data_IF_122521409515
#
_entry.id   IF_122521409515
#
_cell.length_a   1.000
_cell.length_b   1.000
_cell.length_c   1.000
_cell.angle_alpha   90.00
_cell.angle_beta   90.00
_cell.angle_gamma   90.00
#
_symmetry.space_group_name_H-M   'P 1'
#
loop_
_entity.id
_entity.type
_entity.pdbx_description
1 polymer ?
#
# COMPACT_ATOMS: atom_id res chain seq x y z
N UNK A 1 2.33 -11.67 2.23
CA UNK A 1 1.86 -10.95 3.22
C UNK A 1 0.49 -10.01 2.67
N UNK A 2 0.41 -9.45 3.52
CA UNK A 2 -1.00 -8.10 2.80
C UNK A 2 -0.82 -6.75 4.39
N UNK A 3 -1.24 -5.79 3.69
CA UNK A 3 -0.91 -4.65 4.33
C UNK A 3 -0.85 -3.32 3.86
N UNK A 4 -0.94 -2.07 4.43
CA UNK A 4 -1.03 -0.72 3.52
C UNK A 4 0.29 -0.83 3.10
N UNK A 5 -0.09 -0.32 1.85
CA UNK A 5 1.21 -0.01 1.00
C UNK A 5 1.71 1.49 1.66
N UNK A 6 2.78 1.75 1.60
CA UNK A 6 3.85 2.76 2.07
C UNK A 6 4.75 3.68 1.11
N UNK A 7 4.81 5.02 0.71
CA UNK A 7 6.04 5.18 -0.14
C UNK A 7 6.76 5.57 1.08
N UNK A 8 7.84 5.17 0.33
CA UNK A 8 9.65 4.80 1.18
C UNK A 8 9.83 6.10 1.32
N UNK A 9 10.15 7.39 0.95
CA UNK A 9 10.61 8.37 0.40
C UNK A 9 9.95 9.27 1.89
N UNK A 10 8.74 9.17 1.86
CA UNK A 10 7.70 10.15 3.01
C UNK A 10 7.37 9.13 4.45
N UNK A 11 7.35 7.64 4.20
CA UNK A 11 6.61 7.43 5.42
C UNK A 11 5.14 7.26 5.63
N UNK A 12 4.83 7.46 4.89
CA UNK A 12 3.09 8.12 4.46
C UNK A 12 2.62 6.90 3.43
N UNK A 13 1.68 6.41 4.20
CA UNK A 13 0.31 5.34 3.41
C UNK A 13 -0.48 6.12 2.34
N UNK A 14 -0.48 5.38 0.83
CA UNK A 14 -0.59 5.62 -0.13
C UNK A 14 -2.45 6.25 -0.11
N UNK A 15 -3.40 7.40 0.14
CA UNK A 15 -4.28 8.03 0.26
C UNK A 15 -5.43 7.29 -0.69
N UNK A 16 -6.46 6.95 -0.62
CA UNK A 16 -7.54 6.80 -1.66
C UNK A 16 -8.69 7.25 -1.47
N UNK A 17 -9.83 7.85 -2.08
CA UNK A 17 -11.28 8.74 -1.67
C UNK A 17 -11.85 7.95 -1.46
N UNK A 18 -12.03 6.95 -1.66
CA UNK A 18 -13.39 5.75 -0.98
C UNK A 18 -13.23 4.27 -1.00
N UNK A 19 -13.36 3.65 0.64
CA UNK A 19 -13.75 2.37 0.67
C UNK A 19 -14.10 1.31 -0.19
N UNK A 20 -13.69 0.86 -0.44
CA UNK A 20 -13.95 -0.40 -1.59
C UNK A 20 -13.05 -0.87 -2.55
N UNK A 21 -13.02 -1.53 -3.76
CA UNK A 21 -12.68 -1.35 -5.20
C UNK A 21 -11.99 -0.07 -6.06
N UNK A 22 -10.95 -0.04 -5.79
CA UNK A 22 -9.75 1.19 -6.45
C UNK A 22 -9.00 0.74 -7.21
N UNK A 23 -8.92 0.62 -8.46
CA UNK A 23 -8.23 1.09 -9.80
C UNK A 23 -7.04 1.58 -9.15
N UNK A 24 -7.13 2.49 -8.61
CA UNK A 24 -5.92 3.13 -8.15
C UNK A 24 -4.76 2.17 -6.88
N UNK A 25 -5.50 1.47 -6.46
CA UNK A 25 -4.83 0.72 -5.34
C UNK A 25 -4.27 -0.58 -5.59
N UNK A 26 -5.25 -1.29 -6.76
CA UNK A 26 -4.89 -2.20 -7.23
C UNK A 26 -3.73 -2.31 -8.31
N UNK A 27 -3.87 -0.67 -8.88
CA UNK A 27 -3.02 -0.70 -10.34
C UNK A 27 -1.38 -0.79 -9.78
N UNK A 28 -1.24 0.45 -8.59
CA UNK A 28 -0.16 0.40 -7.42
C UNK A 28 0.13 -0.53 -6.57
N UNK A 29 -0.59 -1.35 -6.56
CA UNK A 29 -0.27 -2.49 -5.23
C UNK A 29 0.54 -3.86 -6.19
N UNK A 30 -0.01 -3.89 -8.12
CA UNK A 30 0.78 -4.87 -8.88
C UNK A 30 1.48 -4.40 -9.47
N UNK A 31 2.29 -2.99 -9.38
CA UNK A 31 3.16 -2.36 -9.54
C UNK A 31 4.59 -3.72 -9.37
N UNK A 32 5.84 -3.69 -10.32
CA UNK A 32 6.82 -4.21 -10.01
C UNK A 32 8.10 -4.09 -8.60
N UNK A 33 7.31 -2.83 -8.14
CA UNK A 33 8.08 -2.57 -6.98
C UNK A 33 7.64 -3.04 -5.56
N UNK A 34 6.32 -2.96 -5.95
CA UNK A 34 5.61 -3.63 -4.78
C UNK A 34 5.41 -5.41 -4.77
N UNK A 35 5.12 -5.78 -5.95
CA UNK A 35 4.74 -7.12 -5.96
C UNK A 35 3.83 -7.32 -5.75
N UNK A 36 2.51 -7.19 -4.97
CA UNK A 36 1.61 -7.12 -5.06
C UNK A 36 0.67 -8.22 -5.81
N UNK A 37 -0.75 -8.81 -5.50
CA UNK A 37 -1.70 -9.35 -6.28
C UNK A 37 -3.22 -8.62 -6.71
N UNK A 38 -3.24 -8.31 -5.60
CA UNK A 38 -4.49 -7.18 -5.62
C UNK A 38 -4.73 -6.23 -4.54
N UNK A 39 -5.10 -4.80 -4.99
CA UNK A 39 -5.25 -4.12 -4.10
C UNK A 39 -6.85 -3.10 -4.23
N UNK A 40 -6.93 -2.91 -3.09
CA UNK A 40 -8.15 -1.62 -2.54
C UNK A 40 -8.05 -0.82 -1.49
N UNK A 41 -9.13 0.06 -1.93
CA UNK A 41 -9.26 0.99 -0.53
C UNK A 41 -9.39 0.87 0.94
N UNK A 42 -9.20 0.94 2.05
CA UNK A 42 -9.47 0.29 3.21
C UNK A 42 -9.09 1.56 4.10
N UNK A 43 -10.13 1.96 4.69
CA UNK A 43 -10.08 2.80 5.82
C UNK A 43 -9.29 4.67 4.89
N UNK A 44 -9.44 4.72 4.13
CA UNK A 44 -9.21 6.12 3.12
C UNK A 44 -7.88 5.91 2.72
N UNK A 45 -6.87 4.36 3.10
CA UNK A 45 -5.77 3.82 2.79
C UNK A 45 -6.04 2.41 1.81
N UNK A 46 -4.41 2.56 0.67
CA UNK A 46 -4.14 1.29 0.07
C UNK A 46 -4.19 0.12 0.67
N UNK A 47 -5.22 -0.91 1.02
CA UNK A 47 -4.89 -1.94 1.05
C UNK A 47 -4.25 -2.99 -0.08
N UNK A 48 -2.57 -3.73 0.45
CA UNK A 48 -2.11 -4.95 -0.93
C UNK A 48 -2.36 -6.43 -0.01
N UNK A 49 -2.81 -7.23 -0.83
CA UNK A 49 -3.13 -8.81 -1.07
C UNK A 49 -1.79 -9.10 -1.61
N UNK A 50 -1.28 -10.15 -1.49
CA UNK A 50 0.00 -10.86 -1.65
C UNK A 50 1.21 -10.54 -2.37
N UNK A 51 1.56 -9.38 -1.31
CA UNK A 51 3.09 -9.31 -1.33
C UNK A 51 3.83 -9.75 -0.99
N UNK A 52 5.37 -9.92 -1.62
CA UNK A 52 6.30 -10.40 -1.11
C UNK A 52 6.51 -9.70 0.11
N UNK A 53 7.68 -10.59 0.86
CA UNK A 53 8.09 -10.75 2.53
C UNK A 53 8.97 -9.47 2.61
N UNK A 54 9.91 -9.24 1.48
CA UNK A 54 10.70 -8.20 1.55
C UNK A 54 9.99 -6.66 0.72
N UNK A 55 8.80 -6.84 0.82
CA UNK A 55 8.05 -5.53 0.62
C UNK A 55 7.37 -5.24 2.11
N UNK A 56 8.10 -3.95 2.18
CA UNK A 56 7.61 -3.11 3.38
C UNK A 56 5.97 -2.41 3.32
N UNK A 57 5.73 -2.40 4.42
CA UNK A 57 4.41 -1.64 4.42
C UNK A 57 3.96 -0.85 5.55
N UNK A 58 3.38 0.20 5.47
CA UNK A 58 2.66 1.26 6.50
C UNK A 58 2.50 0.05 7.84
N UNK A 59 3.20 0.95 9.17
CA UNK A 59 3.87 2.10 9.04
C UNK A 59 5.14 1.66 9.16
N UNK A 60 6.26 2.30 8.75
CA UNK A 60 7.79 2.35 8.43
C UNK A 60 8.02 2.52 10.22
N UNK A 61 9.03 1.80 10.75
CA UNK A 61 9.57 1.97 11.66
C UNK A 61 10.57 3.20 11.85
N UNK A 62 11.62 3.27 10.88
CA UNK A 62 12.61 4.15 10.59
C UNK A 62 12.29 5.21 9.78
N UNK A 63 10.87 5.67 9.56
CA UNK A 63 10.41 6.76 8.82
C UNK A 63 9.12 7.16 8.89
N UNK A 64 8.72 7.50 10.34
CA UNK A 64 7.45 8.39 10.81
C UNK A 64 6.76 8.59 9.29
N UNK A 65 5.43 9.26 9.04
CA UNK A 65 5.10 9.77 7.99
C UNK A 65 4.87 11.60 8.29
N UNK A 66 5.61 11.91 7.55
CA UNK A 66 5.54 13.98 7.72
C UNK A 66 5.19 14.37 6.85
#
# INVERSE_FOLDING_TARGET
KEGYMVNKSTGCSYSCPKTGESVYCDKECKAKNQGGSYGFCQYSNCWCEGLPESTPTWPLDDKPCD
#
